data_IF_916347800480
#
_entry.id   IF_916347800480
#
_cell.length_a   1.000
_cell.length_b   1.000
_cell.length_c   1.000
_cell.angle_alpha   90.00
_cell.angle_beta   90.00
_cell.angle_gamma   90.00
#
_symmetry.space_group_name_H-M   'P 1'
#
loop_
_entity.id
_entity.type
_entity.pdbx_description
1 polymer ?
#
# COMPACT_ATOMS: atom_id res chain seq x y z
N UNK A 1 -5.83 12.17 9.09
CA UNK A 1 -4.77 11.31 8.94
C UNK A 1 -4.87 11.01 7.30
N UNK A 2 -4.61 11.09 6.25
CA UNK A 2 -3.99 10.75 4.89
C UNK A 2 -4.35 9.22 4.46
N UNK A 3 -5.42 8.78 4.16
CA UNK A 3 -5.22 7.12 3.92
C UNK A 3 -4.53 7.06 2.65
N UNK A 4 -3.57 5.74 2.95
CA UNK A 4 -2.97 5.79 1.96
C UNK A 4 -2.65 4.06 1.51
N UNK A 5 -3.40 4.11 0.38
CA UNK A 5 -3.49 2.29 -0.15
C UNK A 5 -3.27 2.30 -1.21
N UNK A 6 -2.09 1.62 -1.56
CA UNK A 6 -1.41 1.13 -2.73
C UNK A 6 -1.71 -0.12 -3.72
N UNK A 7 -1.86 -0.07 -4.71
CA UNK A 7 -1.79 -1.53 -5.21
C UNK A 7 -0.17 -2.12 -6.14
N UNK A 8 0.21 -3.00 -5.71
CA UNK A 8 1.41 -4.00 -6.12
C UNK A 8 1.26 -5.30 -6.52
N UNK A 9 1.28 -5.24 -7.55
CA UNK A 9 1.17 -6.91 -8.07
C UNK A 9 -0.43 -7.71 -7.36
N UNK A 10 -0.97 -6.46 -8.29
CA UNK A 10 -2.82 -7.12 -8.12
C UNK A 10 -3.42 -6.90 -6.92
N UNK A 11 -2.46 -6.22 -5.86
CA UNK A 11 -3.16 -6.63 -4.50
C UNK A 11 -3.43 -4.64 -4.11
N UNK A 12 -4.44 -4.87 -3.14
CA UNK A 12 -3.75 -3.98 -2.43
C UNK A 12 -3.21 -3.94 -0.97
N UNK A 13 -2.44 -2.58 -0.52
CA UNK A 13 -1.76 -2.65 0.75
C UNK A 13 -2.84 -1.43 1.20
N UNK A 14 -2.74 -1.42 2.51
CA UNK A 14 -2.98 -0.67 3.27
C UNK A 14 -2.10 -0.06 4.48
N UNK A 15 -1.49 0.94 3.64
CA UNK A 15 0.28 1.67 4.18
C UNK A 15 -0.35 2.62 4.77
N UNK A 16 -1.46 2.79 5.54
CA UNK A 16 -1.45 4.16 6.18
C UNK A 16 -1.39 4.82 7.30
N UNK A 17 -0.72 3.66 8.12
CA UNK A 17 0.11 3.88 9.24
C UNK A 17 1.58 3.64 9.22
N UNK A 18 1.99 2.71 7.90
CA UNK A 18 3.26 2.25 8.03
C UNK A 18 4.05 3.38 7.14
N UNK A 19 3.12 4.33 6.26
CA UNK A 19 3.92 5.66 5.93
C UNK A 19 4.49 6.90 6.89
N UNK A 20 3.87 6.69 8.54
CA UNK A 20 4.74 7.52 9.07
C UNK A 20 6.27 6.30 9.61
N UNK A 21 6.53 5.62 9.13
CA UNK A 21 7.46 5.24 9.64
C UNK A 21 8.22 4.84 8.02
N UNK A 22 8.04 4.73 7.05
CA UNK A 22 8.49 5.18 5.33
C UNK A 22 9.92 5.77 5.24
N UNK A 23 10.62 5.27 5.42
CA UNK A 23 12.29 6.11 4.93
C UNK A 23 12.18 7.37 3.78
N UNK A 24 11.04 7.33 2.91
CA UNK A 24 10.96 7.78 1.95
C UNK A 24 10.00 9.35 2.52
N UNK A 25 9.02 8.91 3.33
CA UNK A 25 8.05 10.14 3.99
C UNK A 25 6.99 9.81 3.42
N UNK A 26 5.73 10.38 4.06
CA UNK A 26 4.53 9.97 3.81
C UNK A 26 3.85 10.65 1.70
N UNK A 27 4.77 11.68 1.63
CA UNK A 27 4.51 12.34 0.19
C UNK A 27 4.92 11.56 -0.75
N UNK A 28 5.93 10.26 -0.57
CA UNK A 28 5.72 9.51 -1.66
C UNK A 28 4.89 8.59 -2.09
N UNK A 29 4.22 7.82 -1.01
CA UNK A 29 3.22 6.79 -0.48
C UNK A 29 2.04 7.26 -1.28
N UNK A 30 1.88 8.57 -0.83
CA UNK A 30 0.33 9.18 -1.04
C UNK A 30 0.21 9.28 -2.30
N UNK A 31 1.35 9.87 -3.36
CA UNK A 31 1.12 9.86 -4.47
C UNK A 31 0.37 8.89 -5.37
N UNK A 32 0.76 7.52 -4.93
CA UNK A 32 -0.01 6.26 -5.60
C UNK A 32 -1.47 5.70 -4.66
N UNK A 33 -1.59 6.68 -3.87
CA UNK A 33 -2.94 6.21 -3.26
C UNK A 33 -3.98 5.82 -4.35
N UNK A 34 -4.92 4.73 -4.49
CA UNK A 34 -5.36 3.91 -5.11
C UNK A 34 -4.84 3.75 -6.63
N UNK A 35 -3.71 3.76 -7.06
CA UNK A 35 -2.73 3.71 -7.88
C UNK A 35 -2.12 2.38 -7.97
N UNK A 36 -1.78 2.02 -8.99
CA UNK A 36 -0.91 0.83 -9.17
C UNK A 36 0.67 1.12 -9.62
N UNK A 37 1.14 0.69 -8.37
CA UNK A 37 2.43 1.05 -8.39
C UNK A 37 3.68 0.33 -8.14
N UNK A 38 3.13 -0.98 -8.67
CA UNK A 38 4.01 -2.35 -8.89
C UNK A 38 5.37 -2.07 -9.67
N UNK A 39 5.56 -1.24 -10.80
CA UNK A 39 6.66 -1.00 -11.77
C UNK A 39 7.78 0.29 -10.42
N UNK A 40 6.93 1.23 -10.09
CA UNK A 40 7.74 1.87 -9.04
C UNK A 40 8.22 1.08 -7.59
N UNK A 41 7.64 0.24 -7.06
CA UNK A 41 8.24 -1.01 -6.42
C UNK A 41 8.87 -1.25 -6.26
N UNK A 42 9.08 -1.84 -7.96
CA UNK A 42 10.14 -3.39 -8.50
C UNK A 42 11.08 -2.33 -8.55
N UNK A 43 11.48 -0.84 -9.06
CA UNK A 43 12.62 -0.15 -9.01
C UNK A 43 13.42 0.69 -8.05
N UNK A 44 12.86 0.28 -7.05
CA UNK A 44 13.30 0.76 -5.84
C UNK A 44 14.84 -0.33 -5.18
N UNK A 45 15.65 0.14 -5.13
CA UNK A 45 16.75 -0.89 -4.40
C UNK A 45 16.18 -1.57 -3.14
N UNK A 46 16.10 -3.01 -2.86
CA UNK A 46 15.77 -3.66 -1.65
C UNK A 46 14.77 -4.01 -1.53
N UNK A 47 13.60 -3.17 -2.08
CA UNK A 47 12.19 -3.74 -2.19
C UNK A 47 11.90 -5.33 -2.63
N UNK A 48 12.81 -6.02 -3.59
CA UNK A 48 12.36 -7.94 -3.88
C UNK A 48 13.07 -8.03 -2.85
N UNK A 49 14.03 -7.86 -1.48
CA UNK A 49 14.10 -8.51 -0.76
C UNK A 49 12.98 -9.19 0.47
N UNK A 50 13.42 -10.30 0.76
CA UNK A 50 12.14 -11.45 1.30
C UNK A 50 11.81 -10.46 2.38
N UNK A 51 12.50 -9.93 3.19
CA UNK A 51 12.47 -9.27 4.70
C UNK A 51 11.45 -8.27 3.88
N UNK A 52 11.31 -7.30 2.97
CA UNK A 52 10.66 -6.29 2.76
C UNK A 52 9.23 -6.73 1.87
N UNK A 53 9.08 -7.83 1.38
CA UNK A 53 8.03 -8.74 1.25
C UNK A 53 7.09 -9.22 2.26
N UNK A 54 8.17 -9.93 3.53
CA UNK A 54 7.54 -10.04 4.69
C UNK A 54 6.77 -8.79 5.33
N UNK A 55 7.16 -7.74 5.66
CA UNK A 55 6.96 -6.69 6.37
C UNK A 55 5.47 -6.18 5.05
N UNK A 56 5.51 -6.16 3.47
CA UNK A 56 4.35 -5.76 3.37
C UNK A 56 3.40 -6.84 3.48
N UNK A 57 3.67 -7.70 3.67
CA UNK A 57 2.13 -9.03 3.49
C UNK A 57 1.16 -8.44 4.93
N UNK A 58 2.05 -7.79 5.83
CA UNK A 58 1.04 -7.58 7.09
C UNK A 58 0.18 -6.46 6.99
N UNK A 59 0.30 -5.78 5.76
CA UNK A 59 -0.57 -4.58 5.04
C UNK A 59 -1.45 -5.12 3.77
N UNK A 60 -1.41 -6.11 3.38
CA UNK A 60 -2.30 -6.79 2.27
C UNK A 60 -3.55 -6.62 3.25
N UNK A 61 -4.45 -6.39 1.69
CA UNK A 61 -5.73 -6.33 1.90
C UNK A 61 -6.22 -7.43 1.35
N UNK A 62 -5.93 -7.62 0.11
CA UNK A 62 -6.40 -9.03 -0.41
C UNK A 62 -6.15 -8.53 -2.35
N UNK A 63 -6.60 -8.95 -3.37
CA UNK A 63 -6.77 -8.79 -4.76
C UNK A 63 -7.72 -7.68 -4.95
N UNK A 64 -7.08 -7.25 -5.87
CA UNK A 64 -7.81 -5.86 -6.31
C UNK A 64 -9.36 -6.49 -7.12
N UNK A 65 -9.06 -7.06 -7.77
CA UNK A 65 -10.61 -7.95 -8.44
C UNK A 65 -11.46 -8.82 -6.79
N UNK A 66 -11.08 -8.59 -6.24
CA UNK A 66 -11.65 -9.69 -4.99
C UNK A 66 -12.43 -8.42 -3.52
N UNK A 67 -11.88 -7.47 -3.72
CA UNK A 67 -12.09 -6.36 -2.61
C UNK A 67 -12.61 -4.73 -3.65
N UNK A 68 -13.86 -4.85 -2.08
CA UNK A 68 -14.35 -3.49 -3.05
C UNK A 68 -13.58 -2.66 -2.13
N UNK A 69 -12.66 -1.66 -2.55
CA UNK A 69 -11.91 -0.86 -1.49
C UNK A 69 -12.59 0.47 -1.22
N UNK A 70 -13.65 0.80 -1.87
CA UNK A 70 -14.30 2.19 -1.22
C UNK A 70 -14.97 1.39 0.11
N UNK A 71 -15.48 0.61 -0.11
CA UNK A 71 -16.25 -0.31 1.07
C UNK A 71 -15.27 -0.80 2.43
N UNK A 72 -14.07 -0.80 1.89
CA UNK A 72 -12.76 -1.41 2.94
C UNK A 72 -12.96 0.21 3.68
N UNK A 73 -12.11 1.40 2.71
CA UNK A 73 -11.96 2.61 3.56
C UNK A 73 -13.10 2.85 4.34
N UNK A 74 -14.41 2.74 4.02
CA UNK A 74 -15.78 3.07 4.48
C UNK A 74 -15.99 2.57 5.93
N UNK A 75 -15.38 1.33 6.31
CA UNK A 75 -15.65 0.41 7.33
C UNK A 75 -14.23 0.76 8.01
N UNK A 76 -13.16 0.89 7.34
CA UNK A 76 -12.09 0.80 8.72
C UNK A 76 -11.42 2.33 8.65
N UNK A 77 -12.28 3.43 8.13
CA UNK A 77 -11.88 4.82 8.02
C UNK A 77 -12.73 5.45 8.69
N UNK A 78 -14.26 5.14 8.08
CA UNK A 78 -15.59 5.73 8.95
C UNK A 78 -15.63 7.36 8.72
N UNK A 79 -15.38 7.52 7.10
CA UNK A 79 -15.14 9.00 6.70
C UNK A 79 -16.74 9.29 6.15
#
# INVERSE_FOLDING_TARGET
>A
MDIIIIIIDDYYFDLTIYANMHPGGRKILKKFHLKDATDKFNQVKGHGDSFVIGELDKYCVGQVKNIDIEKYIQENYRI
#
